data_IF_337462740507
#
_entry.id   IF_337462740507
#
_cell.length_a   1.000
_cell.length_b   1.000
_cell.length_c   1.000
_cell.angle_alpha   90.00
_cell.angle_beta   90.00
_cell.angle_gamma   90.00
#
_symmetry.space_group_name_H-M   'P 1'
#
loop_
_entity.id
_entity.type
_entity.pdbx_description
1 polymer ?
#
# COMPACT_ATOMS: atom_id res chain seq x y z
N UNK A 1 -21.23 83.98 1.94
CA UNK A 1 -20.62 83.86 2.94
C UNK A 1 -19.42 83.06 3.26
N UNK A 2 -18.47 84.27 3.77
CA UNK A 2 -16.56 83.87 3.21
C UNK A 2 -16.09 84.31 4.58
N UNK A 3 -14.98 83.32 4.52
CA UNK A 3 -13.94 82.82 5.43
C UNK A 3 -13.91 82.41 6.65
N UNK A 4 -12.74 81.58 7.39
CA UNK A 4 -11.27 81.77 6.79
C UNK A 4 -10.51 80.62 6.60
N UNK A 5 -9.51 80.26 6.53
CA UNK A 5 -8.19 79.37 6.58
C UNK A 5 -7.54 79.45 7.78
N UNK A 6 -6.73 78.54 8.30
CA UNK A 6 -5.03 78.40 9.02
C UNK A 6 -5.61 78.36 10.49
N UNK A 7 -4.48 77.64 11.19
CA UNK A 7 -3.25 77.87 10.78
C UNK A 7 -2.66 75.87 11.22
N UNK A 8 -1.49 76.23 10.55
CA UNK A 8 -0.13 74.91 10.68
C UNK A 8 0.21 75.19 12.24
N UNK A 9 1.11 74.30 13.00
CA UNK A 9 1.73 74.60 14.07
C UNK A 9 3.78 74.17 13.53
N UNK A 10 4.33 74.94 13.24
CA UNK A 10 5.19 74.42 13.20
C UNK A 10 6.22 74.58 14.87
N UNK A 11 6.84 73.57 15.00
CA UNK A 11 8.30 73.91 15.93
C UNK A 11 7.97 72.84 17.24
N UNK A 12 8.56 71.47 17.55
CA UNK A 12 10.04 71.92 18.46
C UNK A 12 11.22 71.32 18.18
N UNK A 13 12.20 71.54 17.85
CA UNK A 13 13.24 71.03 17.56
C UNK A 13 13.93 70.70 18.63
N UNK A 14 14.31 69.45 19.09
CA UNK A 14 15.36 68.79 19.76
C UNK A 14 16.33 67.44 18.86
N UNK A 15 17.46 68.83 19.26
CA UNK A 15 18.73 68.52 19.02
C UNK A 15 19.12 67.06 19.79
N UNK A 16 19.15 65.81 19.82
CA UNK A 16 19.63 64.89 20.11
C UNK A 16 21.31 64.11 19.14
N UNK A 17 21.95 64.99 19.58
CA UNK A 17 23.78 63.91 19.49
C UNK A 17 23.67 63.07 18.46
N UNK A 18 24.34 62.92 17.59
CA UNK A 18 24.94 61.89 16.81
C UNK A 18 26.49 61.66 17.95
N UNK A 19 25.95 60.46 18.73
CA UNK A 19 27.13 59.72 19.39
C UNK A 19 27.53 58.74 18.12
N UNK A 20 28.43 59.28 17.24
CA UNK A 20 29.30 57.73 16.83
C UNK A 20 29.65 57.17 18.02
N UNK A 21 28.82 56.43 18.26
CA UNK A 21 29.39 54.90 18.98
C UNK A 21 29.86 54.02 17.67
N UNK A 22 31.15 54.09 17.88
CA UNK A 22 32.41 53.14 17.36
C UNK A 22 30.92 51.60 17.59
N UNK A 23 30.33 51.62 17.04
CA UNK A 23 30.36 49.98 17.14
C UNK A 23 31.04 49.23 17.18
N UNK A 24 31.37 48.44 18.41
CA UNK A 24 32.03 47.48 18.21
C UNK A 24 31.29 46.37 17.20
N UNK A 25 32.60 46.09 16.14
CA UNK A 25 31.88 45.07 15.15
C UNK A 25 31.37 43.83 15.35
N UNK A 26 29.79 44.28 15.14
CA UNK A 26 29.24 42.66 16.02
C UNK A 26 29.60 41.22 14.92
N UNK A 27 30.23 40.81 16.18
CA UNK A 27 31.00 39.45 15.63
C UNK A 27 29.93 38.65 14.79
N UNK A 28 30.07 38.53 13.51
CA UNK A 28 29.46 37.50 12.76
C UNK A 28 29.10 35.88 13.48
N UNK A 29 28.01 36.02 13.44
CA UNK A 29 27.20 34.90 14.37
C UNK A 29 27.59 33.23 13.63
N UNK A 30 29.07 32.96 14.82
CA UNK A 30 29.83 31.70 14.87
C UNK A 30 28.25 30.62 14.59
N UNK A 31 28.56 29.86 13.51
CA UNK A 31 27.62 28.74 13.71
C UNK A 31 27.87 27.68 15.27
N UNK A 32 27.16 27.03 15.54
CA UNK A 32 27.55 25.81 16.45
C UNK A 32 26.63 24.71 17.06
N UNK A 33 25.85 25.05 15.71
CA UNK A 33 24.82 23.65 15.45
C UNK A 33 24.58 23.65 13.75
N UNK A 34 24.66 22.96 13.46
CA UNK A 34 24.09 22.30 11.85
C UNK A 34 23.29 21.43 11.89
N UNK A 35 22.08 21.61 10.83
CA UNK A 35 21.49 20.14 10.33
C UNK A 35 21.20 19.72 9.07
N UNK A 36 21.09 18.86 8.57
CA UNK A 36 20.22 18.89 6.47
C UNK A 36 19.33 18.24 6.78
N UNK A 37 18.07 19.31 6.09
CA UNK A 37 17.09 18.33 6.06
C UNK A 37 16.54 18.23 4.75
N UNK A 38 15.69 17.04 4.15
CA UNK A 38 15.44 15.93 5.10
C UNK A 38 16.78 15.08 5.41
N UNK A 39 16.58 14.48 6.86
CA UNK A 39 17.67 13.53 7.30
C UNK A 39 17.85 12.40 6.74
N UNK A 40 16.80 12.08 5.99
CA UNK A 40 17.25 10.77 4.85
C UNK A 40 16.21 10.85 4.26
N UNK A 41 16.47 10.70 2.51
CA UNK A 41 15.36 10.36 1.16
C UNK A 41 15.89 9.48 0.64
N UNK A 42 14.99 8.69 -0.10
CA UNK A 42 14.95 7.83 -1.41
C UNK A 42 14.46 8.20 -2.46
N UNK A 43 15.27 8.09 -3.38
CA UNK A 43 14.84 8.28 -4.93
C UNK A 43 15.13 6.76 -5.83
N UNK A 44 14.08 6.96 -6.59
CA UNK A 44 13.24 5.28 -7.07
C UNK A 44 13.37 4.99 -8.75
N UNK A 45 14.16 6.22 -8.98
CA UNK A 45 14.47 6.30 -10.87
C UNK A 45 16.09 7.09 -10.75
N UNK A 46 16.38 6.90 -12.03
CA UNK A 46 17.35 7.72 -12.39
C UNK A 46 17.00 8.61 -12.78
N UNK A 47 17.73 10.05 -12.40
CA UNK A 47 17.45 11.71 -12.37
C UNK A 47 16.42 12.16 -11.29
N UNK A 48 15.58 10.83 -11.13
CA UNK A 48 15.26 11.48 -9.82
C UNK A 48 16.41 12.79 -8.39
N UNK A 49 15.71 13.69 -8.13
CA UNK A 49 15.84 14.43 -7.10
C UNK A 49 15.50 15.14 -5.91
N UNK A 50 16.06 15.14 -5.13
CA UNK A 50 15.65 15.77 -4.13
C UNK A 50 16.34 17.00 -3.72
N UNK A 51 15.53 17.84 -2.91
CA UNK A 51 16.11 19.04 -2.22
C UNK A 51 16.59 19.37 -1.14
N UNK A 52 18.13 19.21 -0.70
CA UNK A 52 18.03 19.48 0.88
C UNK A 52 18.68 20.84 1.14
N UNK A 53 18.48 20.67 2.44
CA UNK A 53 18.47 22.16 2.95
C UNK A 53 19.16 22.16 4.46
N UNK A 54 19.88 23.40 4.69
CA UNK A 54 20.73 23.61 5.83
C UNK A 54 20.37 23.95 6.48
N UNK A 55 20.32 24.04 7.91
CA UNK A 55 19.93 24.86 9.22
C UNK A 55 20.58 24.95 10.37
N UNK A 56 21.68 26.01 10.00
CA UNK A 56 22.60 26.51 10.84
C UNK A 56 22.17 27.53 11.87
N UNK A 57 22.90 27.32 13.07
CA UNK A 57 22.65 27.99 13.97
C UNK A 57 23.47 28.72 15.27
N UNK A 58 24.00 29.51 15.50
CA UNK A 58 24.67 30.26 16.40
C UNK A 58 24.34 29.40 18.15
N UNK A 59 25.09 29.79 19.33
CA UNK A 59 24.92 29.27 20.68
C UNK A 59 23.55 29.89 20.95
N UNK A 60 23.30 30.78 20.56
CA UNK A 60 21.74 31.26 21.28
C UNK A 60 20.75 31.20 20.16
N UNK A 61 21.22 30.35 19.47
CA UNK A 61 19.99 29.56 18.58
C UNK A 61 19.75 30.97 17.52
N UNK A 62 19.86 31.57 17.40
CA UNK A 62 20.14 32.37 15.90
C UNK A 62 20.33 31.76 14.96
N UNK A 63 19.86 31.92 13.86
CA UNK A 63 19.96 31.44 12.18
C UNK A 63 21.20 31.96 11.60
N UNK A 64 21.85 31.28 11.45
CA UNK A 64 23.57 31.83 10.54
C UNK A 64 22.94 31.17 8.94
N UNK A 65 23.05 32.61 8.52
CA UNK A 65 22.94 32.65 6.71
C UNK A 65 23.99 32.38 6.49
N UNK A 66 24.64 31.69 5.26
CA UNK A 66 25.58 31.73 4.30
C UNK A 66 25.64 30.53 3.73
N UNK A 67 26.35 30.63 2.54
CA UNK A 67 26.36 29.50 1.47
C UNK A 67 27.40 28.68 2.20
N UNK A 68 26.54 27.26 2.16
CA UNK A 68 27.15 26.25 2.45
C UNK A 68 27.75 25.72 1.51
N UNK A 69 28.59 24.62 1.50
CA UNK A 69 29.58 23.98 0.70
C UNK A 69 28.68 22.78 0.58
N UNK A 70 28.53 22.18 -0.45
CA UNK A 70 27.80 20.84 -0.51
C UNK A 70 28.41 19.58 -1.27
N UNK A 71 28.78 18.38 -0.61
CA UNK A 71 29.44 17.27 -0.95
C UNK A 71 28.69 16.32 -0.95
N UNK A 72 28.85 14.84 -1.61
CA UNK A 72 28.11 13.96 -1.68
C UNK A 72 29.11 12.58 -1.39
N UNK A 73 29.31 11.58 -0.40
CA UNK A 73 30.78 10.63 -0.30
C UNK A 73 30.66 9.79 -1.77
N UNK A 74 29.49 9.39 -2.21
CA UNK A 74 29.89 8.68 -3.11
C UNK A 74 28.76 9.22 -4.63
N UNK A 75 30.10 9.91 -5.36
CA UNK A 75 28.86 10.31 -6.77
C UNK A 75 28.82 9.49 -7.84
N UNK A 76 29.17 7.92 -7.52
CA UNK A 76 28.24 6.85 -8.11
C UNK A 76 26.93 6.70 -7.91
N UNK A 77 26.11 6.43 -6.87
CA UNK A 77 25.02 6.89 -5.90
C UNK A 77 24.19 8.33 -6.46
N UNK A 78 24.77 9.36 -6.66
CA UNK A 78 24.24 10.28 -6.49
C UNK A 78 25.09 11.74 -6.57
N UNK A 79 25.10 12.53 -7.38
CA UNK A 79 25.46 14.18 -7.44
C UNK A 79 24.89 15.23 -6.05
N UNK A 80 25.58 16.64 -5.97
CA UNK A 80 24.44 17.21 -5.43
C UNK A 80 25.09 18.88 -5.95
N UNK A 81 24.43 19.46 -6.12
CA UNK A 81 25.03 21.22 -6.74
C UNK A 81 24.95 21.81 -5.12
N UNK A 82 25.48 22.64 -5.44
CA UNK A 82 25.88 23.69 -4.53
C UNK A 82 24.73 24.32 -4.25
N UNK A 83 23.29 24.48 -4.61
CA UNK A 83 22.12 25.13 -3.79
C UNK A 83 21.24 23.52 -3.13
N UNK A 84 22.40 22.01 -3.22
CA UNK A 84 21.85 21.33 -2.27
C UNK A 84 20.81 20.40 -2.92
N UNK A 85 20.20 20.76 -4.14
CA UNK A 85 19.48 19.93 -4.96
C UNK A 85 20.73 18.20 -4.87
N UNK A 86 20.25 17.14 -4.58
CA UNK A 86 21.08 16.09 -4.97
C UNK A 86 19.98 15.27 -5.97
N UNK A 87 20.67 14.02 -6.84
CA UNK A 87 20.01 13.69 -8.05
C UNK A 87 20.62 12.45 -7.79
N UNK A 88 19.74 11.24 -8.16
CA UNK A 88 20.17 10.14 -8.43
C UNK A 88 21.26 9.36 -9.92
N UNK A 89 22.03 8.88 -9.12
CA UNK A 89 22.99 8.21 -10.50
C UNK A 89 22.73 6.71 -10.88
N UNK A 90 23.00 6.01 -9.30
CA UNK A 90 23.13 4.71 -9.74
C UNK A 90 22.24 4.00 -8.14
N UNK A 91 22.06 2.59 -8.23
CA UNK A 91 21.64 2.21 -6.95
C UNK A 91 22.47 1.96 -5.37
N UNK A 92 21.87 2.97 -4.64
CA UNK A 92 23.15 2.19 -3.30
C UNK A 92 23.02 3.12 -2.53
N UNK A 93 23.72 3.48 -1.75
CA UNK A 93 23.87 4.86 -0.30
C UNK A 93 25.06 5.66 -0.24
N UNK A 94 24.60 6.78 0.01
CA UNK A 94 25.19 7.79 0.50
C UNK A 94 25.30 8.76 1.04
N UNK A 95 26.03 9.46 1.88
CA UNK A 95 25.88 10.47 2.46
C UNK A 95 26.21 11.92 1.97
N UNK A 96 24.74 13.04 2.11
CA UNK A 96 24.83 14.27 1.26
C UNK A 96 25.29 15.29 2.81
N UNK A 97 26.31 15.94 2.57
CA UNK A 97 27.12 17.03 3.62
C UNK A 97 26.75 18.55 2.97
N UNK A 98 26.41 19.04 3.92
CA UNK A 98 26.88 20.41 3.75
C UNK A 98 27.49 21.14 4.81
N UNK A 99 28.25 22.11 4.63
CA UNK A 99 29.35 22.44 5.54
C UNK A 99 29.10 24.25 6.29
N UNK A 100 29.12 24.79 7.01
CA UNK A 100 29.00 26.25 6.84
C UNK A 100 29.42 26.91 8.86
N UNK A 101 30.92 27.69 8.26
CA UNK A 101 31.49 28.23 9.30
C UNK A 101 32.65 26.68 9.91
N UNK A 102 33.07 26.09 9.30
CA UNK A 102 33.27 24.75 9.27
C UNK A 102 33.10 23.82 10.29
N UNK A 103 31.24 23.61 10.53
CA UNK A 103 30.35 22.64 10.93
C UNK A 103 30.00 22.06 9.84
N UNK A 104 29.94 20.77 9.65
CA UNK A 104 29.24 20.00 8.56
C UNK A 104 27.82 19.19 9.30
N UNK A 105 26.75 19.41 8.57
CA UNK A 105 25.65 18.34 8.93
C UNK A 105 25.27 17.49 7.66
N UNK A 106 24.70 16.66 8.19
CA UNK A 106 24.40 15.28 7.17
C UNK A 106 23.15 14.34 7.05
N UNK A 107 22.94 14.03 5.61
CA UNK A 107 21.61 13.34 5.74
C UNK A 107 22.05 11.83 4.92
N UNK A 108 21.33 11.18 5.00
CA UNK A 108 21.37 10.07 4.59
C UNK A 108 20.43 10.12 2.71
N UNK A 109 21.33 9.43 2.38
CA UNK A 109 20.37 9.48 0.68
C UNK A 109 20.64 8.48 -0.11
N UNK A 110 19.46 7.51 -0.06
CA UNK A 110 19.74 6.11 -0.72
C UNK A 110 18.90 6.32 -2.10
N UNK A 111 19.44 5.36 -3.28
CA UNK A 111 18.99 5.54 -4.95
C UNK A 111 18.83 4.10 -4.73
N UNK A 112 17.53 3.31 -5.18
CA UNK A 112 16.84 2.24 -5.25
C UNK A 112 16.62 2.26 -6.72
N UNK A 113 17.23 2.12 -8.15
CA UNK A 113 16.47 2.00 -9.11
C UNK A 113 16.09 0.32 -9.89
N UNK A 114 14.71 -0.11 -9.45
CA UNK A 114 14.49 -1.14 -9.64
C UNK A 114 14.86 -1.81 -11.24
N UNK A 115 15.21 -2.97 -11.08
CA UNK A 115 15.87 -3.75 -12.32
C UNK A 115 14.31 -3.53 -13.52
N UNK A 116 14.78 -3.32 -14.71
CA UNK A 116 13.60 -2.99 -15.32
C UNK A 116 13.52 -4.08 -16.16
N UNK A 117 12.09 -5.24 -15.95
CA UNK A 117 11.31 -6.13 -16.10
C UNK A 117 10.60 -6.10 -17.37
N UNK A 118 11.34 -6.91 -18.61
CA UNK A 118 10.68 -6.48 -19.85
C UNK A 118 9.24 -7.38 -19.88
N UNK A 119 9.45 -8.63 -19.11
CA UNK A 119 8.40 -9.57 -18.83
C UNK A 119 8.46 -10.48 -17.80
N UNK A 120 7.06 -10.67 -17.34
CA UNK A 120 6.90 -11.20 -16.28
C UNK A 120 6.88 -12.44 -16.53
N UNK A 121 7.53 -13.82 -15.89
CA UNK A 121 7.94 -15.27 -16.65
C UNK A 121 6.80 -16.31 -15.62
N UNK A 122 6.00 -16.55 -15.73
CA UNK A 122 5.38 -17.82 -14.92
C UNK A 122 6.54 -18.40 -14.03
N UNK A 123 6.28 -18.01 -12.41
CA UNK A 123 6.61 -19.50 -11.45
C UNK A 123 7.79 -18.69 -11.13
N UNK A 124 8.53 -17.56 -11.70
CA UNK A 124 9.47 -16.51 -11.48
C UNK A 124 9.48 -15.74 -10.55
N UNK A 125 10.52 -15.29 -9.29
CA UNK A 125 9.91 -14.90 -8.37
C UNK A 125 10.84 -13.35 -8.05
N UNK A 126 10.08 -11.75 -8.06
CA UNK A 126 9.94 -10.62 -8.56
C UNK A 126 10.24 -10.19 -7.27
N UNK A 127 11.14 -9.64 -6.69
CA UNK A 127 11.23 -8.72 -5.28
C UNK A 127 11.62 -7.11 -5.39
N UNK A 128 10.84 -6.85 -4.80
CA UNK A 128 10.62 -5.18 -4.56
C UNK A 128 12.42 -4.68 -3.44
N UNK A 129 11.78 -3.92 -3.23
CA UNK A 129 13.10 -2.97 -2.22
C UNK A 129 13.91 -3.85 -0.94
N UNK A 130 14.72 -4.62 -1.13
CA UNK A 130 14.60 -5.25 0.11
C UNK A 130 14.03 -6.70 0.63
N UNK A 131 13.19 -7.31 -0.75
CA UNK A 131 12.52 -8.53 -0.67
C UNK A 131 11.23 -7.81 0.30
N UNK A 132 10.62 -6.50 0.60
CA UNK A 132 9.35 -6.32 1.21
C UNK A 132 8.40 -6.80 0.76
N UNK A 133 8.54 -7.23 -0.87
CA UNK A 133 7.03 -7.15 -1.81
C UNK A 133 7.68 -8.86 -2.86
N UNK A 134 6.79 -9.65 -2.64
CA UNK A 134 7.32 -10.59 -3.66
C UNK A 134 6.15 -10.45 -4.86
N UNK A 135 6.55 -10.66 -6.27
CA UNK A 135 5.65 -11.04 -6.95
C UNK A 135 6.07 -12.33 -7.93
N UNK A 136 5.06 -13.17 -8.03
CA UNK A 136 5.47 -14.58 -8.36
C UNK A 136 4.02 -14.53 -9.74
N UNK A 137 4.78 -14.38 -11.16
CA UNK A 137 3.74 -14.73 -12.13
C UNK A 137 3.20 -16.07 -12.13
N UNK A 138 2.10 -15.94 -12.53
CA UNK A 138 1.03 -17.23 -12.95
C UNK A 138 0.41 -16.99 -14.50
N UNK A 139 -0.47 -17.75 -15.17
CA UNK A 139 -0.84 -18.01 -16.14
C UNK A 139 -2.44 -18.10 -15.79
N UNK A 140 -3.08 -18.40 -15.03
CA UNK A 140 -4.47 -18.76 -14.36
C UNK A 140 -5.39 -16.99 -14.23
N UNK A 141 -6.31 -16.99 -14.64
CA UNK A 141 -7.39 -15.89 -14.49
C UNK A 141 -7.48 -15.57 -12.95
N UNK A 142 -6.42 -15.26 -12.15
CA UNK A 142 -6.45 -15.60 -10.67
C UNK A 142 -5.45 -14.15 -10.27
N UNK A 143 -5.23 -14.09 -9.50
CA UNK A 143 -4.57 -13.26 -8.42
C UNK A 143 -4.47 -13.34 -7.18
N UNK A 144 -4.33 -14.28 -6.23
CA UNK A 144 -3.64 -13.97 -5.15
C UNK A 144 -2.66 -13.14 -4.72
N UNK A 145 -3.59 -12.45 -3.66
CA UNK A 145 -2.73 -11.61 -2.57
C UNK A 145 -2.45 -11.83 -1.14
N UNK A 146 -1.56 -11.63 -0.37
CA UNK A 146 -1.44 -11.62 1.19
C UNK A 146 -0.76 -10.26 1.60
N UNK A 147 -1.37 -9.34 1.99
CA UNK A 147 -1.13 -8.12 2.84
C UNK A 147 -0.34 -8.80 4.05
N UNK A 148 -0.78 -9.52 5.03
CA UNK A 148 -0.53 -9.47 6.25
C UNK A 148 0.29 -10.60 7.83
N UNK A 149 0.61 -11.44 6.45
CA UNK A 149 1.52 -12.74 6.74
C UNK A 149 2.71 -12.37 7.02
N UNK A 150 3.17 -11.19 6.16
CA UNK A 150 4.40 -11.05 6.75
C UNK A 150 5.20 -10.90 7.73
N UNK A 151 6.74 -11.47 8.45
CA UNK A 151 7.25 -10.87 9.71
C UNK A 151 8.40 -10.37 9.97
N UNK A 152 8.96 -9.50 8.30
CA UNK A 152 9.73 -8.35 8.45
C UNK A 152 9.32 -7.53 9.07
N UNK A 153 10.26 -6.89 9.93
CA UNK A 153 10.44 -5.51 10.81
C UNK A 153 11.74 -5.01 11.13
N UNK A 154 11.66 -4.31 9.70
CA UNK A 154 13.28 -3.76 9.49
C UNK A 154 13.44 -2.18 10.44
N UNK A 155 14.54 -1.94 10.74
CA UNK A 155 14.56 -0.84 11.44
C UNK A 155 14.25 0.79 11.10
N UNK A 156 14.32 0.84 9.31
CA UNK A 156 14.27 1.87 8.56
C UNK A 156 12.67 2.19 8.52
N UNK A 157 11.88 1.03 8.96
CA UNK A 157 10.66 1.69 9.10
C UNK A 157 10.19 1.74 10.38
N UNK A 158 9.70 2.60 11.15
CA UNK A 158 8.98 2.89 12.32
C UNK A 158 7.84 2.11 12.89
N UNK A 159 8.02 1.72 13.99
CA UNK A 159 5.99 1.00 14.23
C UNK A 159 5.23 1.96 13.74
N UNK A 160 3.98 1.48 13.29
CA UNK A 160 2.74 1.94 13.14
C UNK A 160 2.24 2.18 14.53
N UNK A 161 1.77 3.52 15.03
CA UNK A 161 1.59 3.90 15.93
C UNK A 161 -0.31 4.15 15.93
N UNK A 162 -1.07 4.13 15.17
CA UNK A 162 -2.89 3.87 14.90
C UNK A 162 -3.31 3.30 14.02
N UNK A 163 -4.08 2.54 13.55
CA UNK A 163 -4.96 1.34 13.43
C UNK A 163 -4.77 0.13 13.55
N UNK A 164 -5.19 -1.18 12.72
CA UNK A 164 -4.71 -2.20 13.12
C UNK A 164 -3.09 -3.04 12.59
N UNK A 165 -2.55 -3.47 13.64
CA UNK A 165 -1.23 -3.69 13.60
C UNK A 165 -0.98 -5.11 13.89
N UNK A 166 -1.88 -5.97 14.15
CA UNK A 166 -1.55 -7.42 14.65
C UNK A 166 -1.45 -8.08 13.18
N UNK A 167 -1.12 -9.46 12.92
CA UNK A 167 -0.57 -10.42 12.07
C UNK A 167 -1.64 -11.00 11.42
N UNK A 168 -2.00 -11.39 10.45
CA UNK A 168 -2.75 -12.28 9.78
C UNK A 168 -1.80 -13.41 9.68
N UNK A 169 -1.46 -14.06 10.95
CA UNK A 169 -0.40 -15.36 10.83
C UNK A 169 -0.66 -16.37 10.18
N UNK A 170 0.08 -17.09 9.57
CA UNK A 170 0.57 -18.11 8.39
C UNK A 170 -0.44 -18.40 7.06
N UNK A 171 -0.52 -16.45 6.85
CA UNK A 171 -1.40 -16.62 5.52
C UNK A 171 -0.81 -16.45 4.45
N UNK A 172 0.72 -15.63 4.17
CA UNK A 172 1.88 -16.68 3.33
C UNK A 172 1.89 -17.68 2.84
N UNK A 173 1.94 -18.45 3.93
CA UNK A 173 1.94 -19.74 3.76
C UNK A 173 0.96 -20.51 3.27
N UNK A 174 -0.31 -20.26 3.75
CA UNK A 174 -1.39 -20.60 3.31
C UNK A 174 -1.56 -20.13 1.90
N UNK A 175 -1.71 -19.15 1.25
CA UNK A 175 -1.71 -18.86 -0.02
C UNK A 175 -0.87 -19.40 -1.05
N UNK A 176 0.95 -19.79 -0.53
CA UNK A 176 1.84 -20.34 -1.46
C UNK A 176 0.85 -21.75 -1.42
N UNK A 177 0.57 -22.49 -0.53
CA UNK A 177 -0.25 -23.74 -0.56
C UNK A 177 -1.84 -23.81 -1.38
N UNK A 178 -2.11 -22.93 -1.56
CA UNK A 178 -3.11 -22.47 -2.54
C UNK A 178 -2.51 -22.72 -3.69
N UNK A 179 -1.89 -21.65 -4.02
CA UNK A 179 -0.97 -21.91 -5.11
C UNK A 179 -0.65 -23.43 -5.98
N UNK A 180 0.05 -23.92 -4.65
CA UNK A 180 0.15 -25.02 -5.11
C UNK A 180 -0.66 -25.89 -5.56
N UNK A 181 -1.84 -26.01 -4.75
CA UNK A 181 -3.06 -26.92 -5.04
C UNK A 181 -3.73 -26.26 -6.42
N UNK A 182 -3.70 -25.35 -6.52
CA UNK A 182 -4.00 -24.78 -8.02
C UNK A 182 -3.06 -25.40 -9.10
N UNK A 183 -1.96 -25.76 -9.02
CA UNK A 183 -0.97 -26.33 -10.18
C UNK A 183 -1.55 -27.31 -10.09
N UNK A 184 -1.63 -28.24 -9.32
CA UNK A 184 -1.42 -29.93 -9.11
C UNK A 184 -3.05 -29.78 -9.45
N UNK A 185 -4.21 -29.36 -9.45
CA UNK A 185 -5.15 -29.69 -10.43
C UNK A 185 -5.18 -28.76 -11.32
N UNK A 186 -4.70 -27.80 -11.81
CA UNK A 186 -4.89 -27.49 -13.46
C UNK A 186 -3.73 -27.52 -14.26
N UNK A 187 -2.60 -27.77 -13.67
CA UNK A 187 -0.80 -27.80 -14.16
C UNK A 187 -0.69 -26.03 -14.47
N UNK A 188 -1.87 -25.03 -14.00
CA UNK A 188 -0.82 -23.99 -14.41
C UNK A 188 -1.15 -23.01 -12.60
N UNK A 189 -0.49 -21.91 -12.31
CA UNK A 189 -0.64 -21.34 -11.40
C UNK A 189 -1.19 -19.97 -11.56
N UNK A 190 -1.66 -19.29 -10.57
CA UNK A 190 -2.63 -18.00 -10.28
C UNK A 190 -1.12 -17.21 -10.30
N UNK A 191 -0.91 -16.23 -10.49
CA UNK A 191 -0.32 -15.11 -10.35
C UNK A 191 -0.61 -14.73 -8.42
N UNK A 192 1.07 -14.46 -7.60
CA UNK A 192 0.43 -14.03 -6.30
C UNK A 192 1.31 -12.90 -6.01
N UNK A 193 0.97 -12.10 -5.01
CA UNK A 193 1.72 -10.85 -4.62
C UNK A 193 1.42 -11.23 -3.10
N UNK A 194 2.79 -11.07 -2.45
CA UNK A 194 2.89 -10.94 -1.06
C UNK A 194 3.47 -10.01 -0.38
N UNK A 195 2.89 -9.33 0.65
CA UNK A 195 4.02 -8.35 1.67
C UNK A 195 4.77 -9.40 2.44
N UNK A 196 5.99 -9.00 3.13
CA UNK A 196 6.62 -9.44 3.96
C UNK A 196 7.12 -8.95 4.95
N UNK A 197 6.83 -7.72 4.83
CA UNK A 197 6.72 -7.00 6.12
C UNK A 197 5.22 -7.39 6.94
N UNK A 198 5.87 -7.06 8.47
CA UNK A 198 4.78 -7.25 9.01
C UNK A 198 4.02 -6.34 9.12
N UNK A 199 2.32 -6.28 9.46
CA UNK A 199 1.49 -5.36 9.74
C UNK A 199 1.97 -4.01 10.27
N UNK A 200 2.67 -4.31 11.73
CA UNK A 200 2.74 -2.99 11.97
C UNK A 200 4.15 -2.24 11.52
N UNK A 201 4.67 -2.62 11.00
CA UNK A 201 5.33 -1.77 9.72
C UNK A 201 4.96 -1.23 8.29
N UNK A 202 3.82 -2.13 8.17
CA UNK A 202 2.93 -1.46 6.92
C UNK A 202 1.87 -2.00 6.76
N UNK A 203 0.84 -1.37 6.46
CA UNK A 203 -0.57 -2.00 6.37
C UNK A 203 -0.89 -1.99 4.85
N UNK A 204 -0.77 -2.99 3.75
CA UNK A 204 -0.64 -2.70 2.58
C UNK A 204 -2.78 -2.67 2.29
N UNK A 205 -3.33 -3.19 3.11
CA UNK A 205 -5.09 -3.01 3.20
C UNK A 205 -5.47 -1.61 3.38
N UNK A 206 -4.52 -0.55 3.76
CA UNK A 206 -4.95 0.31 4.24
C UNK A 206 -4.56 1.55 2.67
N UNK A 207 -5.12 3.19 3.10
CA UNK A 207 -4.95 4.13 2.62
C UNK A 207 -3.23 4.37 2.78
N UNK A 208 -2.62 4.75 1.71
CA UNK A 208 -0.77 5.05 2.12
C UNK A 208 -0.28 5.63 3.32
N UNK A 209 -1.85 6.76 3.95
CA UNK A 209 -1.60 7.53 5.11
C UNK A 209 -1.59 7.27 6.71
N UNK A 210 -2.33 6.08 6.51
CA UNK A 210 -2.72 5.02 7.47
C UNK A 210 -1.53 3.90 7.59
N UNK A 211 -1.40 3.50 6.07
CA UNK A 211 -0.70 2.48 5.91
C UNK A 211 0.93 2.16 6.28
N UNK A 212 1.36 3.31 5.98
CA UNK A 212 2.42 3.78 5.66
C UNK A 212 3.08 4.78 6.83
N UNK A 213 1.91 5.94 7.57
CA UNK A 213 2.53 7.22 8.45
C UNK A 213 3.59 7.75 8.07
N UNK A 214 3.98 8.40 6.88
CA UNK A 214 4.90 9.23 6.78
C UNK A 214 6.12 8.44 6.37
N UNK A 215 6.57 7.22 6.54
CA UNK A 215 7.93 6.69 6.34
C UNK A 215 8.05 6.38 4.91
N UNK A 216 9.11 6.57 4.69
CA UNK A 216 9.35 6.99 2.93
C UNK A 216 9.63 5.57 2.77
N UNK A 217 10.12 4.47 3.70
CA UNK A 217 10.25 3.16 3.16
C UNK A 217 8.95 2.45 2.98
N UNK A 218 8.54 2.50 4.10
CA UNK A 218 6.35 1.87 3.99
C UNK A 218 5.91 2.31 2.68
N UNK A 219 6.00 3.49 2.54
CA UNK A 219 5.12 4.68 1.53
C UNK A 219 5.92 3.74 0.39
N UNK A 220 7.34 3.49 0.00
CA UNK A 220 7.86 2.86 -1.78
C UNK A 220 7.35 1.30 -1.36
N UNK A 221 7.10 0.85 -0.37
CA UNK A 221 6.99 -0.98 -0.44
C UNK A 221 5.42 -1.08 -0.19
N UNK A 222 4.45 -0.01 0.01
CA UNK A 222 3.29 0.38 -0.43
C UNK A 222 2.94 0.45 -1.83
N UNK A 223 3.72 1.31 -2.20
CA UNK A 223 3.75 1.42 -3.78
C UNK A 223 3.66 0.12 -4.71
N UNK A 224 5.35 -0.32 -4.20
CA UNK A 224 5.62 -1.65 -4.72
C UNK A 224 4.27 -3.07 -5.02
N UNK A 225 4.01 -2.95 -3.64
CA UNK A 225 2.73 -4.06 -3.32
C UNK A 225 1.89 -3.56 -4.42
N UNK A 226 1.42 -2.43 -4.04
CA UNK A 226 -0.10 -2.40 -5.62
C UNK A 226 0.42 -2.32 -6.52
N UNK A 227 1.82 -1.95 -6.69
CA UNK A 227 1.82 -1.88 -8.69
C UNK A 227 2.42 -3.25 -8.76
N UNK A 228 2.44 -4.56 -7.79
CA UNK A 228 2.99 -5.82 -8.33
C UNK A 228 1.27 -6.52 -8.69
N UNK A 229 0.08 -5.68 -8.00
CA UNK A 229 -0.62 -6.69 -7.73
C UNK A 229 -1.69 -6.03 -9.36
N UNK A 230 -1.59 -4.67 -9.52
CA UNK A 230 -2.01 -3.98 -10.85
C UNK A 230 -1.67 -4.87 -12.09
N UNK A 231 -0.13 -4.92 -11.83
CA UNK A 231 0.87 -5.66 -13.36
C UNK A 231 0.10 -7.15 -13.67
N UNK A 232 -0.15 -7.66 -12.12
CA UNK A 232 -0.76 -9.46 -12.04
C UNK A 232 -2.40 -8.75 -12.87
N UNK A 233 -2.84 -8.11 -12.30
CA UNK A 233 -4.21 -7.98 -13.12
C UNK A 233 -4.39 -7.77 -14.61
N UNK A 234 -2.89 -6.73 -14.52
CA UNK A 234 -3.03 -6.63 -16.81
C UNK A 234 -2.31 -7.64 -17.30
N UNK A 235 -2.10 -8.52 -16.61
CA UNK A 235 -1.89 -9.85 -17.30
C UNK A 235 -2.99 -10.63 -17.77
N UNK A 236 -3.75 -10.64 -16.24
CA UNK A 236 -5.04 -11.60 -16.59
C UNK A 236 -6.02 -10.61 -17.52
N UNK A 237 -6.11 -9.50 -17.74
CA UNK A 237 -7.03 -8.78 -18.43
C UNK A 237 -6.34 -9.02 -19.75
N UNK A 238 -4.78 -9.11 -20.12
CA UNK A 238 -4.71 -9.01 -21.70
C UNK A 238 -4.87 -10.82 -21.96
N UNK A 239 -4.40 -11.40 -21.10
CA UNK A 239 -4.76 -12.62 -21.61
C UNK A 239 -5.94 -13.67 -21.65
N UNK A 240 -7.16 -12.67 -20.47
CA UNK A 240 -7.77 -13.56 -20.68
C UNK A 240 -9.69 -13.42 -20.74
N UNK A 241 -9.13 -11.30 -20.40
CA UNK A 241 -9.95 -10.48 -20.97
C UNK A 241 -10.78 -9.92 -19.45
N UNK A 242 -10.80 -11.06 -18.39
CA UNK A 242 -11.41 -10.97 -17.42
C UNK A 242 -10.94 -11.79 -16.19
N UNK A 243 -11.39 -11.78 -15.00
CA UNK A 243 -10.85 -12.95 -14.02
C UNK A 243 -10.63 -12.22 -12.54
N UNK A 244 -10.30 -13.21 -11.78
CA UNK A 244 -10.28 -13.30 -10.08
C UNK A 244 -9.18 -12.34 -9.26
N UNK A 245 -9.21 -11.58 -8.01
CA UNK A 245 -8.53 -11.56 -7.40
C UNK A 245 -8.85 -11.23 -5.84
N UNK A 246 -8.28 -12.38 -5.11
CA UNK A 246 -8.41 -12.65 -3.78
C UNK A 246 -7.25 -12.37 -2.92
N UNK A 247 -7.96 -11.81 -1.95
CA UNK A 247 -7.28 -10.58 -0.66
C UNK A 247 -7.06 -11.54 0.12
N UNK A 248 -6.38 -12.09 0.28
CA UNK A 248 -6.06 -13.57 1.44
C UNK A 248 -5.77 -13.01 2.89
N UNK A 249 -6.70 -12.93 3.99
CA UNK A 249 -6.79 -12.67 5.29
C UNK A 249 -7.16 -13.45 6.15
N UNK A 250 -6.64 -13.05 7.76
CA UNK A 250 -7.13 -14.01 8.26
C UNK A 250 -7.26 -13.02 9.38
N UNK A 251 -9.24 -13.58 10.61
CA UNK A 251 -9.82 -12.85 11.42
C UNK A 251 -9.72 -13.66 12.37
N UNK A 252 -10.15 -12.96 13.68
CA UNK A 252 -9.67 -13.33 15.00
C UNK A 252 -11.49 -13.35 16.01
N UNK A 253 -12.55 -13.21 14.63
CA UNK A 253 -13.85 -13.23 15.50
C UNK A 253 -14.05 -14.82 15.87
N UNK A 254 -15.33 -14.94 16.97
CA UNK A 254 -15.42 -16.06 17.66
C UNK A 254 -15.86 -17.42 16.94
N UNK A 255 -16.41 -16.37 15.60
CA UNK A 255 -17.34 -17.60 15.16
C UNK A 255 -16.05 -18.40 13.76
N UNK A 256 -16.06 -19.32 14.27
CA UNK A 256 -14.90 -19.72 13.33
C UNK A 256 -15.84 -20.49 11.61
N UNK A 257 -15.98 -19.55 10.62
CA UNK A 257 -16.11 -19.45 9.16
C UNK A 257 -15.21 -18.56 8.73
N UNK A 258 -15.33 -18.96 7.27
CA UNK A 258 -14.74 -17.64 6.45
C UNK A 258 -15.59 -16.76 6.10
N UNK A 259 -14.74 -15.98 5.83
CA UNK A 259 -15.97 -14.64 5.45
C UNK A 259 -15.58 -14.04 4.15
N UNK A 260 -16.13 -13.83 3.44
CA UNK A 260 -15.78 -13.20 1.88
C UNK A 260 -16.30 -12.63 1.76
N UNK A 261 -15.76 -11.14 1.52
CA UNK A 261 -15.95 -9.61 1.73
C UNK A 261 -15.99 -9.20 -0.10
N UNK A 262 -17.03 -8.73 -0.25
CA UNK A 262 -17.50 -8.23 -1.55
C UNK A 262 -17.58 -6.89 -1.77
N UNK A 263 -17.27 -5.66 -1.17
CA UNK A 263 -17.45 -4.76 -0.41
C UNK A 263 -19.03 -4.24 0.13
N UNK A 264 -19.53 -4.82 0.40
CA UNK A 264 -21.21 -5.17 1.18
C UNK A 264 -20.99 -5.27 2.79
N UNK A 265 -21.52 -4.55 3.42
CA UNK A 265 -22.29 -4.42 4.81
C UNK A 265 -22.44 -5.28 5.08
N UNK A 266 -22.57 -5.91 6.63
CA UNK A 266 -23.18 -7.13 7.12
C UNK A 266 -24.61 -6.54 6.90
N UNK A 267 -25.32 -5.14 6.69
CA UNK A 267 -26.74 -4.31 6.87
C UNK A 267 -27.07 -4.73 4.90
N UNK A 268 -26.11 -4.69 4.05
CA UNK A 268 -26.47 -4.92 2.91
C UNK A 268 -26.80 -6.32 2.86
N UNK A 269 -26.02 -7.05 3.59
CA UNK A 269 -26.23 -8.71 2.69
C UNK A 269 -27.33 -9.19 3.38
N UNK A 270 -27.66 -8.74 4.71
CA UNK A 270 -29.06 -9.26 5.31
C UNK A 270 -30.36 -8.49 4.77
N UNK A 271 -30.26 -8.20 3.82
CA UNK A 271 -31.51 -7.83 3.08
C UNK A 271 -31.82 -8.62 2.30
N UNK A 272 -32.98 -8.50 2.63
CA UNK A 272 -33.89 -9.59 1.41
C UNK A 272 -33.03 -9.80 -0.59
N UNK A 273 -33.19 -11.14 -1.31
CA UNK A 273 -32.88 -11.11 -2.31
C UNK A 273 -33.26 -9.99 -3.66
N UNK A 274 -34.82 -9.98 -3.38
CA UNK A 274 -35.09 -8.79 -4.14
C UNK A 274 -34.64 -7.49 -3.98
N UNK A 275 -34.42 -6.91 -2.75
CA UNK A 275 -33.08 -5.92 -2.67
C UNK A 275 -31.74 -5.32 -2.88
N UNK A 276 -31.50 -6.91 -2.42
CA UNK A 276 -30.05 -7.49 -3.01
C UNK A 276 -29.87 -7.21 -4.21
N UNK A 277 -30.68 -7.49 -4.98
CA UNK A 277 -30.72 -7.71 -6.53
C UNK A 277 -30.44 -6.56 -7.00
N UNK A 278 -30.65 -4.93 -6.79
CA UNK A 278 -30.98 -3.92 -7.40
C UNK A 278 -29.28 -3.57 -7.92
N UNK A 279 -29.39 -3.08 -8.93
CA UNK A 279 -28.27 -2.55 -9.65
C UNK A 279 -26.88 -1.50 -8.96
N UNK A 280 -28.18 -0.50 -7.93
CA UNK A 280 -27.16 -0.12 -6.76
C UNK A 280 -26.48 -0.99 -5.53
N UNK A 281 -26.50 -2.01 -5.48
CA UNK A 281 -25.65 -2.89 -4.85
C UNK A 281 -24.73 -3.58 -5.71
N UNK A 282 -25.05 -3.96 -6.79
CA UNK A 282 -23.94 -4.07 -7.72
C UNK A 282 -22.85 -3.54 -8.13
N UNK A 283 -23.30 -2.13 -8.28
CA UNK A 283 -22.47 -1.20 -8.85
C UNK A 283 -21.03 -0.49 -7.41
N UNK A 284 -22.04 -1.24 -6.49
CA UNK A 284 -20.83 -1.14 -5.04
C UNK A 284 -20.02 -1.92 -4.69
N UNK A 285 -20.21 -3.26 -5.39
CA UNK A 285 -19.53 -4.10 -4.77
C UNK A 285 -18.27 -4.52 -5.50
N UNK A 286 -16.96 -5.02 -5.02
CA UNK A 286 -15.39 -5.38 -5.77
C UNK A 286 -16.22 -6.68 -6.69
N UNK A 287 -17.40 -7.29 -7.09
CA UNK A 287 -17.55 -7.98 -8.46
C UNK A 287 -18.65 -7.92 -9.14
N UNK A 288 -18.31 -6.32 -9.11
CA UNK A 288 -19.88 -5.61 -9.70
C UNK A 288 -19.52 -5.60 -11.05
N UNK A 289 -18.46 -6.25 -11.98
CA UNK A 289 -18.41 -6.37 -13.82
C UNK A 289 -19.12 -7.85 -13.48
N UNK A 290 -18.61 -8.55 -13.47
CA UNK A 290 -19.20 -10.14 -13.06
C UNK A 290 -21.24 -9.91 -12.55
N UNK A 291 -21.15 -9.17 -11.95
CA UNK A 291 -22.76 -9.11 -11.36
C UNK A 291 -23.21 -7.76 -12.13
N UNK A 292 -22.68 -7.48 -13.19
CA UNK A 292 -23.89 -6.39 -14.04
C UNK A 292 -24.24 -6.96 -15.53
N UNK A 293 -23.52 -8.19 -15.33
CA UNK A 293 -23.19 -8.75 -16.85
C UNK A 293 -24.21 -10.14 -16.43
N UNK A 294 -24.39 -10.70 -15.23
CA UNK A 294 -24.68 -12.21 -15.23
C UNK A 294 -26.03 -12.25 -15.90
N UNK A 295 -26.41 -14.01 -15.97
CA UNK A 295 -27.35 -14.19 -16.11
C UNK A 295 -28.62 -14.44 -15.35
N UNK A 296 -27.61 -14.92 -13.37
CA UNK A 296 -28.65 -15.32 -12.63
C UNK A 296 -28.41 -13.57 -11.73
N UNK A 297 -29.28 -13.66 -10.56
CA UNK A 297 -30.06 -12.71 -9.96
C UNK A 297 -28.58 -11.99 -8.44
N UNK A 298 -28.24 -11.03 -8.25
CA UNK A 298 -26.63 -10.89 -7.67
C UNK A 298 -26.75 -11.27 -6.47
N UNK A 299 -27.92 -11.81 -5.93
CA UNK A 299 -28.19 -12.83 -4.58
C UNK A 299 -27.25 -14.08 -4.96
N UNK A 300 -27.95 -14.22 -5.94
CA UNK A 300 -27.18 -15.98 -6.42
C UNK A 300 -26.01 -15.78 -6.60
N UNK A 301 -25.33 -15.17 -6.99
CA UNK A 301 -23.84 -14.48 -7.11
C UNK A 301 -22.90 -14.56 -5.64
N UNK A 302 -23.69 -13.84 -5.14
CA UNK A 302 -23.02 -13.75 -3.57
C UNK A 302 -23.41 -15.57 -2.98
N UNK A 303 -24.62 -16.02 -3.11
CA UNK A 303 -24.56 -16.50 -1.72
C UNK A 303 -25.79 -17.91 -2.26
N UNK A 304 -25.87 -17.98 -3.73
CA UNK A 304 -26.44 -19.26 -4.13
C UNK A 304 -25.82 -20.71 -4.06
N UNK A 305 -26.20 -21.42 -4.51
CA UNK A 305 -25.43 -22.95 -4.82
C UNK A 305 -23.59 -22.40 -5.75
N UNK A 306 -24.26 -21.74 -6.58
CA UNK A 306 -22.81 -21.16 -7.55
C UNK A 306 -22.33 -20.63 -7.53
N UNK A 307 -22.41 -19.64 -6.00
CA UNK A 307 -21.58 -19.30 -5.54
C UNK A 307 -20.12 -19.31 -5.21
N UNK A 308 -19.46 -18.14 -5.10
CA UNK A 308 -18.02 -18.56 -4.26
C UNK A 308 -18.01 -19.70 -2.74
N UNK A 309 -19.08 -18.88 -1.84
CA UNK A 309 -19.25 -19.53 -1.03
C UNK A 309 -20.20 -20.60 -0.84
N UNK A 310 -20.92 -20.56 -1.90
CA UNK A 310 -21.83 -22.08 -2.24
C UNK A 310 -20.86 -23.80 -2.42
N UNK A 311 -20.05 -23.46 -3.44
CA UNK A 311 -18.85 -24.01 -3.58
C UNK A 311 -18.01 -24.35 -2.45
N UNK A 312 -17.41 -23.69 -1.39
CA UNK A 312 -16.93 -23.90 -0.42
C UNK A 312 -17.32 -24.23 0.81
N UNK A 313 -18.66 -24.54 0.69
CA UNK A 313 -19.61 -24.86 1.60
C UNK A 313 -19.98 -26.38 0.85
N UNK A 314 -19.81 -26.48 -0.13
CA UNK A 314 -20.36 -27.98 -1.21
C UNK A 314 -18.38 -28.93 -0.66
N UNK A 315 -17.47 -28.18 -0.49
CA UNK A 315 -16.31 -28.75 -0.14
C UNK A 315 -16.20 -29.15 1.67
N UNK A 316 -17.47 -28.37 2.40
CA UNK A 316 -17.34 -28.85 3.59
C UNK A 316 -16.83 -27.79 4.13
N UNK A 317 -16.71 -26.39 3.69
CA UNK A 317 -16.01 -25.36 4.59
C UNK A 317 -17.14 -24.40 5.04
N UNK A 318 -17.31 -24.17 6.09
CA UNK A 318 -18.17 -22.98 6.73
C UNK A 318 -17.72 -21.95 6.42
N UNK A 319 -18.71 -21.04 5.78
CA UNK A 319 -18.00 -19.58 5.03
C UNK A 319 -19.70 -19.09 5.05
N UNK A 320 -19.15 -17.76 5.33
CA UNK A 320 -20.51 -16.70 5.04
C UNK A 320 -20.04 -15.44 3.79
N UNK A 321 -20.81 -14.78 2.75
CA UNK A 321 -22.06 -15.67 2.59
C UNK A 321 -22.24 -16.74 1.64
N UNK A 322 -23.34 -17.53 1.97
CA UNK A 322 -23.29 -19.13 1.57
C UNK A 322 -25.04 -19.54 1.28
N UNK A 323 -25.34 -20.72 0.74
CA UNK A 323 -26.79 -20.91 0.82
C UNK A 323 -27.09 -21.28 1.74
N UNK A 324 -26.14 -21.89 2.64
CA UNK A 324 -26.45 -22.37 4.49
C UNK A 324 -25.88 -21.37 5.29
N UNK A 325 -25.15 -19.99 4.67
CA UNK A 325 -25.36 -18.90 5.92
C UNK A 325 -25.20 -18.03 5.00
N UNK A 326 -26.60 -17.12 4.43
CA UNK A 326 -26.73 -16.25 3.60
C UNK A 326 -25.84 -15.05 3.27
N UNK A 327 -26.02 -14.84 5.36
CA UNK A 327 -25.80 -13.15 5.51
C UNK A 327 -25.09 -13.70 7.12
N UNK A 328 -24.21 -12.65 7.47
CA UNK A 328 -24.00 -12.62 9.08
C UNK A 328 -24.93 -12.10 10.01
N UNK A 329 -26.09 -11.13 9.78
CA UNK A 329 -27.04 -11.07 10.72
C UNK A 329 -26.44 -9.28 11.60
N UNK A 330 -26.07 -10.14 12.47
CA UNK A 330 -25.40 -9.07 13.48
C UNK A 330 -24.26 -9.73 14.10
N UNK A 331 -23.70 -10.91 13.34
CA UNK A 331 -22.20 -10.87 13.70
C UNK A 331 -21.45 -10.13 13.09
N UNK A 332 -19.62 -10.46 13.85
CA UNK A 332 -18.91 -9.46 13.19
C UNK A 332 -18.74 -10.39 11.91
N UNK A 333 -18.03 -9.59 10.94
CA UNK A 333 -18.07 -9.58 9.21
C UNK A 333 -16.53 -8.83 9.09
N UNK A 334 -15.87 -9.11 7.95
CA UNK A 334 -15.14 -7.90 7.20
C UNK A 334 -15.59 -7.98 5.74
N UNK A 335 -16.26 -6.86 5.37
CA UNK A 335 -16.84 -6.90 4.04
C UNK A 335 -15.69 -6.49 2.77
N UNK A 336 -14.39 -6.42 3.61
CA UNK A 336 -13.33 -6.23 2.31
C UNK A 336 -12.94 -4.90 2.63
N UNK A 337 -11.25 -4.95 2.52
CA UNK A 337 -10.49 -3.64 2.65
C UNK A 337 -10.10 -2.46 1.53
N UNK A 338 -9.07 -2.06 1.83
CA UNK A 338 -8.77 -1.12 1.28
C UNK A 338 -8.16 -1.71 -0.14
N UNK A 339 -7.40 -2.87 -0.43
CA UNK A 339 -6.51 -3.81 -1.57
C UNK A 339 -7.86 -4.11 -2.55
N UNK A 340 -9.10 -4.70 -1.71
CA UNK A 340 -10.02 -5.37 -2.07
C UNK A 340 -11.75 -4.25 -2.98
N UNK A 341 -11.00 -2.84 -2.44
CA UNK A 341 -11.72 -1.72 -3.24
C UNK A 341 -10.78 -1.55 -4.44
N UNK A 342 -9.77 -1.13 -4.38
CA UNK A 342 -8.86 -0.58 -5.26
C UNK A 342 -8.36 -1.70 -6.72
N UNK A 343 -8.39 -3.29 -6.29
CA UNK A 343 -7.85 -3.92 -7.25
C UNK A 343 -9.13 -5.03 -7.55
N UNK A 344 -10.40 -4.73 -6.96
CA UNK A 344 -11.36 -5.36 -7.24
C UNK A 344 -12.60 -4.42 -8.62
N UNK A 345 -13.77 -4.66 -8.90
CA UNK A 345 -13.77 -4.49 -10.49
C UNK A 345 -15.12 -3.16 -10.17
N UNK A 346 -14.57 -2.43 -8.94
CA UNK A 346 -16.06 -1.57 -7.60
C UNK A 346 -15.52 -0.32 -9.13
N UNK A 347 -14.80 -0.09 -9.56
CA UNK A 347 -14.56 1.17 -10.64
C UNK A 347 -14.64 0.86 -11.88
N UNK A 348 -15.61 1.60 -12.70
CA UNK A 348 -16.20 1.52 -14.10
C UNK A 348 -14.82 1.12 -15.12
N UNK A 349 -15.04 0.34 -15.60
CA UNK A 349 -13.71 -0.79 -16.97
C UNK A 349 -12.87 -1.12 -16.21
N UNK A 350 -12.93 -1.67 -14.54
CA UNK A 350 -12.14 -2.70 -14.23
C UNK A 350 -12.95 -4.33 -14.59
N UNK A 351 -12.23 -5.14 -15.37
CA UNK A 351 -12.60 -6.13 -15.82
C UNK A 351 -12.13 -7.70 -14.85
N UNK A 352 -11.17 -7.23 -13.36
CA UNK A 352 -10.77 -8.07 -12.73
C UNK A 352 -11.43 -8.12 -11.64
N UNK A 353 -12.46 -8.66 -11.05
CA UNK A 353 -13.24 -8.74 -9.70
C UNK A 353 -12.36 -8.95 -8.30
N UNK A 354 -12.92 -8.70 -7.19
CA UNK A 354 -12.02 -8.68 -5.80
C UNK A 354 -13.09 -9.36 -5.56
N UNK A 355 -12.41 -10.22 -4.55
CA UNK A 355 -12.86 -10.75 -3.03
C UNK A 355 -11.91 -10.77 -1.86
N UNK A 356 -12.55 -10.20 -0.96
CA UNK A 356 -11.49 -10.47 0.60
C UNK A 356 -11.93 -11.67 1.12
N UNK A 357 -11.23 -12.89 1.36
CA UNK A 357 -10.98 -13.84 2.22
C UNK A 357 -10.65 -13.94 3.43
N UNK A 358 -11.51 -13.52 5.00
CA UNK A 358 -10.94 -14.26 6.21
C UNK A 358 -11.06 -15.31 6.42
N UNK A 359 -10.18 -15.87 6.52
CA UNK A 359 -10.02 -17.52 7.16
C UNK A 359 -9.97 -17.12 9.23
N UNK A 360 -10.62 -17.77 9.49
CA UNK A 360 -10.33 -18.17 11.12
C UNK A 360 -8.99 -18.98 11.22
N UNK A 361 -8.54 -19.29 12.05
CA UNK A 361 -7.47 -19.77 12.67
C UNK A 361 -7.19 -21.48 12.48
N UNK A 362 -8.20 -21.90 13.24
CA UNK A 362 -8.28 -23.50 13.57
C UNK A 362 -8.98 -24.41 12.29
N UNK A 363 -8.00 -25.52 12.16
CA UNK A 363 -8.16 -25.62 10.94
C UNK A 363 -8.28 -25.36 9.37
N UNK A 364 -7.86 -24.29 9.37
CA UNK A 364 -7.74 -23.24 8.19
C UNK A 364 -6.14 -22.71 7.88
N UNK A 365 -5.37 -22.22 8.87
CA UNK A 365 -4.13 -21.34 8.71
C UNK A 365 -3.03 -22.08 9.85
N UNK A 366 -3.87 -22.57 10.98
CA UNK A 366 -3.36 -22.81 12.29
C UNK A 366 -1.80 -23.56 11.93
N UNK A 367 -1.72 -24.23 11.24
CA UNK A 367 -0.78 -25.67 10.84
C UNK A 367 -0.46 -25.90 9.50
N UNK A 368 0.46 -26.23 9.12
CA UNK A 368 0.75 -27.11 7.36
C UNK A 368 -0.02 -28.14 6.91
N UNK A 369 -0.33 -29.20 8.26
CA UNK A 369 -1.77 -29.78 8.06
C UNK A 369 -3.21 -29.63 7.38
N UNK A 370 -3.55 -28.62 8.40
CA UNK A 370 -4.56 -27.79 7.83
C UNK A 370 -4.73 -26.89 6.76
N UNK A 371 -3.11 -26.36 6.37
CA UNK A 371 -3.13 -25.83 4.88
C UNK A 371 -3.20 -26.57 4.12
N UNK A 372 -2.34 -27.76 3.93
CA UNK A 372 -2.48 -29.13 3.21
C UNK A 372 -4.15 -29.55 2.74
N UNK A 373 -5.05 -29.32 4.11
CA UNK A 373 -6.01 -30.04 3.91
C UNK A 373 -7.37 -28.97 3.31
N UNK A 374 -7.16 -27.62 3.70
CA UNK A 374 -7.94 -26.44 3.21
C UNK A 374 -7.75 -26.22 1.37
N UNK A 375 -6.20 -25.66 1.50
CA UNK A 375 -5.90 -25.35 -0.05
C UNK A 375 -6.71 -25.82 -1.09
N UNK A 376 -6.61 -27.24 -1.10
CA UNK A 376 -7.23 -27.98 -2.57
C UNK A 376 -8.61 -28.41 -2.26
N UNK A 377 -9.58 -27.82 -1.54
CA UNK A 377 -11.24 -27.37 -1.21
C UNK A 377 -11.32 -25.81 -2.11
N UNK A 378 -10.39 -24.66 -1.29
CA UNK A 378 -10.21 -23.63 -1.77
C UNK A 378 -9.74 -23.70 -3.33
N UNK A 379 -8.81 -24.26 -4.14
CA UNK A 379 -8.52 -24.54 -5.26
C UNK A 379 -9.66 -24.92 -5.92
N UNK A 380 -10.28 -26.22 -5.65
CA UNK A 380 -11.44 -27.00 -6.59
C UNK A 380 -12.86 -25.32 -6.11
N UNK A 381 -12.97 -24.56 -5.31
CA UNK A 381 -13.89 -24.18 -4.95
C UNK A 381 -13.93 -22.96 -6.04
N UNK A 382 -12.52 -22.53 -6.30
CA UNK A 382 -12.14 -21.25 -6.98
C UNK A 382 -12.38 -21.90 -8.54
N UNK A 383 -11.84 -22.97 -8.54
CA UNK A 383 -12.14 -23.24 -10.29
C UNK A 383 -13.35 -23.33 -10.86
N UNK A 384 -14.03 -24.10 -10.04
CA UNK A 384 -15.58 -24.11 -10.03
C UNK A 384 -16.36 -22.50 -10.27
N UNK A 385 -16.09 -22.11 -9.53
CA UNK A 385 -16.80 -20.60 -9.92
C UNK A 385 -15.97 -19.72 -10.95
N UNK A 386 -15.17 -20.25 -11.05
CA UNK A 386 -14.16 -19.28 -13.06
C UNK A 386 -15.12 -19.88 -13.91
N UNK A 387 -15.37 -21.52 -13.82
CA UNK A 387 -16.02 -22.09 -15.00
C UNK A 387 -17.39 -21.96 -14.96
N UNK A 388 -18.01 -21.35 -14.06
CA UNK A 388 -19.33 -21.33 -13.85
C UNK A 388 -19.79 -19.97 -13.99
N UNK A 389 -18.74 -18.75 -14.21
CA UNK A 389 -19.24 -17.44 -13.72
C UNK A 389 -18.75 -16.80 -15.18
N UNK A 390 -17.17 -16.77 -15.31
CA UNK A 390 -16.25 -16.74 -16.55
C UNK A 390 -16.20 -17.39 -17.59
N UNK A 391 -16.67 -18.80 -17.42
CA UNK A 391 -16.89 -19.73 -18.80
C UNK A 391 -15.70 -20.74 -18.79
N UNK A 392 -14.42 -20.23 -17.97
CA UNK A 392 -13.15 -20.81 -18.51
C UNK A 392 -11.93 -20.42 -17.25
N UNK A 393 -11.27 -21.35 -17.31
CA UNK A 393 -10.13 -21.40 -15.97
C UNK A 393 -8.31 -21.58 -16.44
N UNK A 394 -8.57 -22.45 -16.84
CA UNK A 394 -7.02 -23.06 -17.50
C UNK A 394 -6.82 -21.84 -19.06
N UNK A 395 -5.60 -21.97 -18.88
CA UNK A 395 -5.63 -20.69 -20.68
C UNK A 395 -5.78 -22.28 -21.46
N UNK A 396 -6.30 -21.47 -22.79
CA UNK A 396 -6.84 -22.24 -23.90
C UNK A 396 -5.59 -22.52 -24.88
#
# INVERSE_FOLDING_TARGET
MLRPPRPDPVAALALCVLLAGCGEGATEPVATRIGVSPEEALLVRAGDAVKFTVNASDAEGRRVTGAAAWEVDDPSVATVTQNGRASAVGSGVTTVSATIGGLTGRARLEVYIPEVVEEYLPGEDYWGRLGYTQYVPGRLPLVLSAGHGGSLRPSEIATRTYGTTGSDRNTLELTLTVRAALVELTGYAPHVVLSHLHRSRLDPNREIVEAAQGNIYAEHAWGEYHEMVRIARRQVELTSGSGLYLDMHGHAHTIQRVELGYLLTSEDLNLADVNLNSLSYVARSSIRDLGRDSPIPFSALLRGPTSLGGYLEAEGVRVVPSPSDPSPGADPYWRGGYSTRIHGSVEDGEVVSGVQLEHHWDGLRDTEESHATYAPKLARSVRAFMLAHYGFFEPG
#
